data_IF_631393558034
#
_entry.id   IF_631393558034
#
_cell.length_a   1.000
_cell.length_b   1.000
_cell.length_c   1.000
_cell.angle_alpha   90.00
_cell.angle_beta   90.00
_cell.angle_gamma   90.00
#
_symmetry.space_group_name_H-M   'P 1'
#
loop_
_entity.id
_entity.type
_entity.pdbx_description
1 polymer ?
#
# COMPACT_ATOMS: atom_id res chain seq x y z
N UNK A 1 -29.90 -50.04 -64.79
CA UNK A 1 -30.72 -49.44 -65.92
C UNK A 1 -31.90 -48.27 -64.79
N UNK A 2 -31.55 -47.01 -64.22
CA UNK A 2 -31.79 -46.01 -65.41
C UNK A 2 -33.31 -45.38 -64.91
N UNK A 3 -32.86 -44.16 -63.90
CA UNK A 3 -33.77 -43.10 -64.21
C UNK A 3 -35.00 -42.67 -63.65
N UNK A 4 -35.53 -41.06 -63.44
CA UNK A 4 -34.89 -39.94 -63.44
C UNK A 4 -36.13 -39.17 -62.45
N UNK A 5 -35.32 -38.01 -61.62
CA UNK A 5 -35.96 -36.87 -61.81
C UNK A 5 -37.53 -36.40 -61.36
N UNK A 6 -37.82 -35.36 -60.42
CA UNK A 6 -37.97 -33.87 -60.53
C UNK A 6 -37.82 -33.44 -59.38
N UNK A 7 -36.68 -32.26 -59.04
CA UNK A 7 -36.71 -31.23 -59.01
C UNK A 7 -38.19 -30.28 -58.38
N UNK A 8 -37.56 -29.43 -57.39
CA UNK A 8 -38.04 -28.24 -56.98
C UNK A 8 -36.61 -27.54 -56.06
N UNK A 9 -36.34 -26.58 -57.30
CA UNK A 9 -34.97 -25.67 -56.98
C UNK A 9 -36.12 -24.01 -56.05
N UNK A 10 -35.52 -23.67 -55.35
CA UNK A 10 -34.69 -22.65 -55.07
C UNK A 10 -34.91 -22.09 -53.62
N UNK A 11 -34.00 -21.74 -52.65
CA UNK A 11 -32.77 -20.24 -53.02
C UNK A 11 -31.75 -20.37 -52.52
N UNK A 12 -30.36 -20.25 -53.05
CA UNK A 12 -29.46 -19.62 -52.41
C UNK A 12 -29.38 -18.33 -51.53
N UNK A 13 -29.06 -18.31 -50.44
CA UNK A 13 -28.55 -16.58 -49.87
C UNK A 13 -27.30 -17.18 -49.52
N UNK A 14 -26.26 -16.83 -50.59
CA UNK A 14 -24.76 -17.44 -50.23
C UNK A 14 -24.70 -16.00 -48.63
N UNK A 15 -24.07 -15.74 -47.84
CA UNK A 15 -23.21 -15.05 -46.87
C UNK A 15 -21.83 -15.73 -46.79
N UNK A 16 -20.92 -15.27 -47.15
CA UNK A 16 -19.20 -15.60 -46.81
C UNK A 16 -18.69 -14.65 -45.94
N UNK A 17 -17.94 -15.10 -45.24
CA UNK A 17 -16.85 -14.89 -44.35
C UNK A 17 -17.29 -13.98 -42.84
N UNK A 18 -17.19 -14.66 -41.90
CA UNK A 18 -15.74 -14.06 -40.50
C UNK A 18 -15.32 -15.37 -40.14
N UNK A 19 -14.17 -15.79 -40.77
CA UNK A 19 -13.08 -16.68 -40.40
C UNK A 19 -12.13 -15.36 -39.24
N UNK A 20 -12.17 -15.55 -37.60
CA UNK A 20 -10.94 -14.67 -37.35
C UNK A 20 -11.44 -13.78 -36.10
N UNK A 21 -11.86 -14.64 -35.38
CA UNK A 21 -11.84 -14.06 -33.92
C UNK A 21 -11.99 -15.18 -32.57
N UNK A 22 -11.06 -16.06 -32.55
CA UNK A 22 -11.17 -16.80 -31.74
C UNK A 22 -9.51 -17.41 -31.50
N UNK A 23 -8.68 -16.47 -31.03
CA UNK A 23 -7.27 -17.27 -30.09
C UNK A 23 -6.20 -16.00 -28.92
N UNK A 24 -7.04 -14.91 -28.97
CA UNK A 24 -6.55 -13.95 -28.35
C UNK A 24 -6.72 -13.75 -27.39
N UNK A 25 -7.88 -14.27 -26.62
CA UNK A 25 -8.10 -14.44 -24.83
C UNK A 25 -7.84 -15.81 -24.15
N UNK A 26 -7.24 -16.29 -25.10
CA UNK A 26 -7.15 -17.47 -24.64
C UNK A 26 -4.87 -17.79 -23.63
N UNK A 27 -4.36 -16.86 -24.87
CA UNK A 27 -3.12 -16.42 -24.91
C UNK A 27 -2.85 -15.67 -23.52
N UNK A 28 -3.71 -14.65 -24.08
CA UNK A 28 -3.64 -13.21 -22.90
C UNK A 28 -3.03 -13.68 -21.64
N UNK A 29 -4.56 -14.47 -21.09
CA UNK A 29 -4.67 -15.00 -19.68
C UNK A 29 -4.18 -15.98 -19.49
N UNK A 30 -2.89 -16.75 -20.04
CA UNK A 30 -1.87 -17.64 -19.89
C UNK A 30 -0.90 -16.72 -19.52
N UNK A 31 -0.72 -15.78 -19.84
CA UNK A 31 0.60 -14.74 -20.07
C UNK A 31 0.73 -13.66 -18.59
N UNK A 32 -0.42 -13.44 -18.04
CA UNK A 32 -1.04 -12.77 -16.87
C UNK A 32 -0.60 -13.68 -15.89
N UNK A 33 -1.37 -14.85 -15.94
CA UNK A 33 -0.93 -15.91 -14.73
C UNK A 33 0.39 -16.35 -14.64
N UNK A 34 1.15 -16.08 -15.32
CA UNK A 34 2.41 -17.09 -15.74
C UNK A 34 3.08 -15.31 -15.19
N UNK A 35 3.14 -14.31 -15.28
CA UNK A 35 3.16 -13.15 -14.56
C UNK A 35 3.06 -12.81 -13.23
N UNK A 36 2.09 -13.54 -13.16
CA UNK A 36 1.40 -13.23 -11.26
C UNK A 36 2.10 -14.59 -10.40
N UNK A 37 2.66 -15.76 -11.06
CA UNK A 37 3.22 -16.77 -10.43
C UNK A 37 4.43 -16.76 -9.74
N UNK A 38 4.91 -15.86 -10.88
CA UNK A 38 6.60 -15.51 -10.63
C UNK A 38 6.78 -14.54 -9.94
N UNK A 39 5.76 -13.41 -9.82
CA UNK A 39 6.07 -12.59 -8.64
C UNK A 39 5.37 -13.12 -7.31
N UNK A 40 4.38 -13.89 -7.19
CA UNK A 40 4.10 -14.12 -6.21
C UNK A 40 5.23 -15.02 -5.19
N UNK A 41 5.57 -16.44 -6.37
CA UNK A 41 6.89 -17.01 -5.75
C UNK A 41 7.92 -16.45 -5.52
N UNK A 42 8.44 -15.38 -5.73
CA UNK A 42 9.63 -14.14 -5.38
C UNK A 42 9.36 -13.38 -4.16
N UNK A 43 8.25 -12.83 -4.15
CA UNK A 43 7.28 -12.27 -2.65
C UNK A 43 7.26 -13.32 -1.80
N UNK A 44 7.17 -14.35 -1.89
CA UNK A 44 7.42 -15.55 -1.20
C UNK A 44 8.36 -16.02 -0.28
N UNK A 45 9.23 -16.42 -1.73
CA UNK A 45 10.42 -16.57 -1.42
C UNK A 45 11.38 -15.54 -0.46
N UNK A 46 11.73 -13.96 -1.00
CA UNK A 46 12.05 -13.11 0.05
C UNK A 46 10.95 -13.08 1.48
N UNK A 47 10.27 -13.21 1.88
CA UNK A 47 9.77 -13.34 2.92
C UNK A 47 9.99 -14.28 3.71
N UNK A 48 10.09 -15.64 3.22
CA UNK A 48 10.86 -16.72 4.07
C UNK A 48 11.62 -16.29 4.46
N UNK A 49 12.76 -15.96 4.01
CA UNK A 49 14.01 -15.15 3.65
C UNK A 49 14.28 -14.00 4.97
N UNK A 50 13.30 -13.57 5.19
CA UNK A 50 13.41 -11.75 5.97
C UNK A 50 13.85 -10.73 4.87
N UNK A 51 14.25 -10.96 3.98
CA UNK A 51 14.38 -9.91 2.98
C UNK A 51 12.94 -9.03 2.38
N UNK A 52 11.60 -9.39 3.08
CA UNK A 52 10.49 -8.83 3.27
C UNK A 52 10.02 -8.76 4.43
N UNK A 53 9.81 -8.19 5.04
CA UNK A 53 9.03 -8.32 6.39
C UNK A 53 7.54 -7.88 6.65
N UNK A 54 6.76 -9.04 6.52
CA UNK A 54 5.25 -9.02 6.86
C UNK A 54 4.93 -7.73 7.74
N UNK A 55 4.22 -6.48 7.57
CA UNK A 55 3.66 -5.86 8.56
C UNK A 55 2.36 -6.31 8.60
N UNK A 56 2.28 -7.14 10.00
CA UNK A 56 0.28 -7.06 10.08
C UNK A 56 -0.31 -5.48 10.61
N UNK A 57 -0.99 -5.38 9.93
CA UNK A 57 -1.50 -3.60 10.41
C UNK A 57 -3.12 -3.94 10.20
N UNK A 58 -3.92 -3.43 11.00
CA UNK A 58 -5.62 -3.34 11.14
C UNK A 58 -5.68 -2.33 9.83
N UNK A 59 -6.63 -2.76 9.15
CA UNK A 59 -6.92 -1.79 8.30
C UNK A 59 -8.02 -0.51 8.08
N UNK A 60 -7.27 0.28 7.52
CA UNK A 60 -7.76 1.92 8.25
C UNK A 60 -7.81 2.68 6.30
N UNK A 61 -7.49 3.56 5.84
CA UNK A 61 -7.84 4.34 4.83
C UNK A 61 -6.65 3.43 3.42
N UNK A 62 -7.42 2.90 2.85
CA UNK A 62 -7.30 1.89 1.99
C UNK A 62 -5.85 2.58 1.28
N UNK A 63 -4.96 1.79 0.73
CA UNK A 63 -3.99 2.31 -0.29
C UNK A 63 -4.57 1.63 -1.60
N UNK A 64 -5.09 2.47 -2.42
CA UNK A 64 -5.43 2.08 -4.02
C UNK A 64 -4.41 1.56 -4.87
N UNK A 65 -4.60 1.06 -5.99
CA UNK A 65 -4.43 0.88 -7.16
C UNK A 65 -5.18 2.13 -8.43
N UNK A 66 -3.88 2.85 -8.97
CA UNK A 66 -4.63 3.18 -10.34
C UNK A 66 -4.11 2.82 -10.97
N UNK A 67 -3.97 3.82 -12.40
CA UNK A 67 -3.86 3.29 -13.52
C UNK A 67 -2.44 3.67 -13.85
N UNK A 68 -1.52 3.65 -13.14
CA UNK A 68 -0.48 3.46 -12.99
C UNK A 68 1.04 3.33 -11.87
N UNK A 69 0.12 2.98 -10.90
CA UNK A 69 0.76 2.01 -9.25
C UNK A 69 -0.14 2.32 -8.62
N UNK A 70 0.29 2.92 -7.19
CA UNK A 70 -0.47 2.72 -6.13
C UNK A 70 -0.35 4.15 -5.29
N UNK A 71 -1.50 4.32 -4.62
CA UNK A 71 -2.02 6.12 -3.97
C UNK A 71 -2.16 5.51 -2.64
N UNK A 72 -2.29 6.15 -1.83
CA UNK A 72 -2.92 6.56 -0.43
C UNK A 72 -2.55 7.87 0.37
N UNK A 73 -3.82 8.06 1.41
CA UNK A 73 -4.07 9.37 2.01
C UNK A 73 -2.85 8.91 3.30
N UNK A 74 -1.76 10.12 3.27
CA UNK A 74 -1.10 10.40 4.33
C UNK A 74 -1.18 11.60 5.19
N UNK A 75 -0.68 11.12 6.40
CA UNK A 75 -0.64 12.60 7.36
C UNK A 75 -0.53 14.39 6.79
N UNK A 76 0.05 13.99 5.30
CA UNK A 76 0.84 15.38 4.95
C UNK A 76 -0.46 15.44 3.13
N UNK A 77 -1.13 14.72 3.10
CA UNK A 77 -2.00 14.82 2.07
C UNK A 77 -1.71 13.21 1.19
N UNK A 78 -2.43 13.04 0.29
CA UNK A 78 -2.04 12.37 -1.03
C UNK A 78 -0.32 11.66 -1.46
N UNK A 79 -0.31 10.72 -1.55
CA UNK A 79 1.11 10.30 -2.01
C UNK A 79 0.85 9.22 -2.44
N UNK A 80 1.32 9.59 -4.08
CA UNK A 80 1.52 8.51 -4.92
C UNK A 80 3.14 8.04 -5.55
N UNK A 81 2.98 6.60 -5.46
CA UNK A 81 4.09 6.41 -6.28
C UNK A 81 3.83 5.51 -7.43
N UNK A 82 4.41 5.93 -8.32
CA UNK A 82 4.09 4.96 -9.60
C UNK A 82 5.32 4.26 -10.86
N UNK A 83 4.74 3.60 -11.60
CA UNK A 83 5.70 3.33 -12.46
C UNK A 83 5.87 4.68 -13.76
N UNK A 84 6.79 4.53 -14.72
CA UNK A 84 7.24 5.20 -15.66
C UNK A 84 5.80 5.40 -16.22
N UNK A 85 6.02 6.11 -17.27
CA UNK A 85 4.43 6.79 -18.06
C UNK A 85 4.23 5.86 -19.24
N UNK A 86 5.21 4.59 -19.38
CA UNK A 86 5.02 3.56 -20.57
C UNK A 86 4.00 2.85 -19.79
N UNK A 87 3.77 2.27 -18.57
CA UNK A 87 3.17 1.57 -17.72
C UNK A 87 1.24 1.66 -17.84
N UNK A 88 0.73 0.55 -18.28
CA UNK A 88 -0.62 0.69 -18.62
C UNK A 88 -1.21 -0.21 -17.82
N UNK A 89 -2.04 -0.36 -16.14
CA UNK A 89 -2.60 -1.12 -15.36
C UNK A 89 -3.32 -1.89 -15.68
N UNK A 90 -4.38 -2.79 -15.97
CA UNK A 90 -4.93 -3.50 -16.07
C UNK A 90 -5.57 -4.16 -14.24
N UNK A 91 -6.77 -4.09 -14.18
CA UNK A 91 -7.21 -4.73 -13.40
C UNK A 91 -7.58 -5.79 -13.46
N UNK A 92 -7.05 -6.84 -12.66
CA UNK A 92 -7.16 -8.60 -12.61
C UNK A 92 -8.65 -8.83 -12.00
N UNK A 93 -9.68 -9.11 -12.70
CA UNK A 93 -11.26 -9.53 -11.99
C UNK A 93 -11.15 -10.37 -10.88
N UNK A 94 -11.35 -10.61 -9.94
CA UNK A 94 -11.04 -11.36 -8.66
C UNK A 94 -9.63 -11.49 -7.89
N UNK A 95 -8.56 -10.97 -8.10
CA UNK A 95 -7.56 -10.83 -7.66
C UNK A 95 -7.40 -9.01 -7.14
N UNK A 96 -6.26 -9.00 -5.51
CA UNK A 96 -6.08 -7.97 -5.24
C UNK A 96 -4.80 -6.94 -6.13
N UNK A 97 -4.54 -7.76 -7.24
CA UNK A 97 -3.33 -7.15 -8.36
C UNK A 97 -4.20 -6.50 -9.64
N UNK A 98 -3.23 -5.66 -10.14
CA UNK A 98 -3.33 -4.83 -11.21
C UNK A 98 -2.30 -5.28 -12.14
N UNK A 99 -1.93 -5.38 -13.43
CA UNK A 99 -1.04 -6.10 -14.03
C UNK A 99 -1.18 -5.64 -15.43
N UNK A 100 0.85 -4.74 -16.14
CA UNK A 100 0.83 -4.69 -17.54
C UNK A 100 1.72 -5.46 -17.84
N UNK A 101 0.99 -6.70 -18.98
CA UNK A 101 2.33 -8.07 -19.35
C UNK A 101 3.48 -7.42 -19.89
N UNK A 102 2.93 -6.02 -20.91
CA UNK A 102 4.03 -6.12 -21.97
C UNK A 102 4.99 -5.38 -21.26
N UNK A 103 5.09 -4.44 -20.11
CA UNK A 103 6.47 -4.56 -19.29
C UNK A 103 6.45 -5.07 -18.16
N UNK A 104 6.37 -6.35 -18.09
CA UNK A 104 6.23 -6.99 -16.78
C UNK A 104 5.64 -6.63 -15.31
N UNK A 105 5.21 -5.58 -15.51
CA UNK A 105 4.53 -4.48 -14.36
C UNK A 105 3.64 -5.30 -13.42
N UNK A 106 3.46 -4.97 -12.19
CA UNK A 106 2.27 -5.49 -11.35
C UNK A 106 2.23 -4.81 -10.16
N UNK A 107 1.04 -4.18 -9.90
CA UNK A 107 0.50 -3.25 -8.67
C UNK A 107 -0.02 -4.46 -7.85
N UNK A 108 -0.11 -3.96 -6.54
CA UNK A 108 -1.19 -5.14 -5.45
C UNK A 108 -1.04 -3.50 -4.56
N UNK A 109 -2.44 -3.74 -4.16
CA UNK A 109 -3.02 -2.68 -2.72
C UNK A 109 -3.77 -3.91 -2.15
N UNK A 110 -3.16 -3.93 -0.56
CA UNK A 110 -3.58 -4.54 0.79
C UNK A 110 -3.79 -3.61 1.62
N UNK A 111 -4.36 -3.03 2.55
CA UNK A 111 -4.64 -2.51 3.57
C UNK A 111 -4.11 -1.33 3.61
N UNK A 112 -3.14 -0.87 3.99
CA UNK A 112 -1.98 0.14 3.98
C UNK A 112 -0.56 0.63 3.06
N UNK A 113 -0.52 -0.89 2.48
CA UNK A 113 0.55 -1.52 1.49
C UNK A 113 -0.20 -1.45 0.13
N UNK A 114 0.99 -0.73 -0.12
CA UNK A 114 1.15 -0.33 -2.09
C UNK A 114 2.09 -1.33 -2.25
N UNK A 115 2.15 -1.80 -3.12
CA UNK A 115 3.50 -2.90 -3.89
C UNK A 115 3.45 -2.47 -4.98
N UNK A 116 4.74 -2.42 -5.65
CA UNK A 116 5.14 -2.02 -7.27
C UNK A 116 5.82 -3.64 -7.62
N UNK A 117 5.98 -3.79 -8.79
CA UNK A 117 6.58 -5.18 -8.90
C UNK A 117 7.13 -4.89 -10.40
N UNK A 118 8.06 -5.30 -10.83
CA UNK A 118 8.65 -5.31 -12.14
C UNK A 118 9.87 -5.99 -12.11
N UNK A 119 9.47 -6.89 -13.11
CA UNK A 119 10.10 -8.12 -13.77
C UNK A 119 11.46 -7.38 -15.12
N UNK A 120 12.29 -7.60 -15.07
CA UNK A 120 13.76 -6.92 -15.72
C UNK A 120 14.37 -8.12 -16.58
N UNK A 121 15.12 -8.16 -17.66
CA UNK A 121 15.79 -9.42 -18.18
C UNK A 121 16.86 -8.52 -18.14
N UNK A 122 18.27 -9.43 -17.13
CA UNK A 122 19.06 -8.87 -16.94
C UNK A 122 20.33 -9.58 -18.53
N UNK A 123 20.91 -9.26 -19.22
CA UNK A 123 21.71 -9.38 -20.12
C UNK A 123 23.51 -9.71 -19.77
N UNK A 124 23.75 -10.60 -20.37
CA UNK A 124 25.09 -10.80 -20.11
C UNK A 124 25.82 -10.04 -19.82
N UNK A 125 26.84 -9.49 -18.66
CA UNK A 125 27.72 -8.74 -18.97
C UNK A 125 27.24 -7.09 -18.48
N UNK A 126 25.77 -7.03 -17.73
CA UNK A 126 24.97 -5.99 -17.66
C UNK A 126 25.47 -5.83 -15.63
N UNK A 127 26.43 -5.10 -15.19
CA UNK A 127 26.63 -4.66 -13.97
C UNK A 127 25.62 -3.62 -13.17
N UNK A 128 24.74 -3.06 -13.87
CA UNK A 128 23.97 -2.56 -13.13
C UNK A 128 22.33 -2.47 -14.16
N UNK A 129 20.84 -2.69 -13.27
CA UNK A 129 19.96 -2.65 -13.88
C UNK A 129 19.21 -1.36 -13.27
N UNK A 130 18.52 -0.24 -13.51
CA UNK A 130 18.05 0.99 -13.14
C UNK A 130 16.83 0.86 -13.35
N UNK A 131 15.71 0.69 -12.46
CA UNK A 131 14.04 1.55 -12.81
C UNK A 131 13.53 2.32 -12.44
N UNK A 132 13.01 3.46 -12.42
CA UNK A 132 12.91 4.42 -12.35
C UNK A 132 10.99 4.62 -11.50
N UNK A 133 10.47 4.59 -10.38
CA UNK A 133 9.40 5.05 -10.04
C UNK A 133 9.33 6.77 -9.89
N UNK A 134 7.89 7.12 -10.31
CA UNK A 134 7.29 8.45 -10.11
C UNK A 134 7.11 8.79 -8.90
N UNK A 135 7.07 9.68 -8.12
CA UNK A 135 6.42 10.28 -6.77
C UNK A 135 5.50 11.85 -7.21
N UNK A 136 4.45 11.57 -6.74
CA UNK A 136 3.63 12.20 -6.64
C UNK A 136 3.42 12.73 -5.05
N UNK A 137 3.99 13.74 -4.82
CA UNK A 137 4.27 14.69 -3.48
C UNK A 137 3.15 15.65 -3.10
N UNK A 138 2.62 16.15 -1.89
CA UNK A 138 1.88 17.45 -1.49
C UNK A 138 2.99 18.33 -1.56
N UNK A 139 2.35 19.57 -1.96
CA UNK A 139 3.12 21.07 -1.92
C UNK A 139 3.91 20.90 -0.11
N UNK A 140 5.15 21.19 -0.75
CA UNK A 140 6.21 21.61 0.44
C UNK A 140 6.57 19.91 0.99
N UNK A 141 5.78 18.58 0.54
CA UNK A 141 6.79 17.46 1.03
C UNK A 141 7.94 16.77 0.37
N UNK A 142 9.18 16.39 0.69
CA UNK A 142 10.17 16.13 0.49
C UNK A 142 10.18 14.74 0.48
N UNK A 143 10.74 13.65 -0.23
CA UNK A 143 11.24 12.49 -0.56
C UNK A 143 12.98 12.55 0.86
N UNK A 144 13.16 11.73 1.53
CA UNK A 144 14.37 11.60 2.26
C UNK A 144 15.08 10.12 2.47
N UNK A 145 16.08 9.86 2.34
CA UNK A 145 16.44 8.43 2.62
C UNK A 145 17.00 8.47 3.91
N UNK A 146 16.71 7.11 4.66
CA UNK A 146 16.77 6.84 5.74
C UNK A 146 18.00 6.32 5.76
N UNK A 147 18.89 5.58 6.89
CA UNK A 147 19.95 4.82 7.27
C UNK A 147 19.73 3.88 7.07
N UNK A 148 18.94 2.75 7.05
CA UNK A 148 18.05 1.25 6.49
C UNK A 148 17.81 1.49 4.75
N UNK A 149 18.28 2.67 4.13
CA UNK A 149 17.60 2.14 2.65
C UNK A 149 16.23 2.65 2.60
N UNK A 150 15.63 3.06 3.36
CA UNK A 150 14.09 3.01 3.07
C UNK A 150 14.03 4.57 2.49
N UNK A 151 12.87 5.00 1.95
CA UNK A 151 12.77 6.53 1.78
C UNK A 151 11.38 6.95 2.61
N UNK A 152 11.63 7.73 3.37
CA UNK A 152 10.93 8.61 4.15
C UNK A 152 9.94 9.76 3.36
N UNK A 153 9.27 10.90 4.04
CA UNK A 153 8.45 11.84 3.48
C UNK A 153 8.26 12.79 4.85
N UNK A 154 8.96 13.90 4.51
CA UNK A 154 8.88 15.05 5.44
C UNK A 154 8.42 16.53 4.81
N UNK A 155 7.58 17.21 5.57
CA UNK A 155 7.92 18.56 5.30
C UNK A 155 7.99 19.82 6.58
N UNK A 156 9.12 20.52 6.82
CA UNK A 156 9.21 21.59 7.23
C UNK A 156 7.69 22.40 7.50
N UNK A 157 7.89 22.80 8.48
CA UNK A 157 6.63 23.51 9.65
C UNK A 157 7.54 24.97 8.98
N UNK A 158 6.11 26.26 9.30
CA UNK A 158 6.13 27.50 9.52
C UNK A 158 7.69 27.79 10.36
N UNK A 159 7.83 27.23 11.86
CA UNK A 159 8.77 27.02 13.35
C UNK A 159 10.00 26.30 12.53
N UNK A 160 10.38 25.89 11.74
CA UNK A 160 11.68 25.32 11.34
C UNK A 160 11.34 23.90 11.48
N UNK A 161 10.11 23.37 12.92
CA UNK A 161 10.11 22.17 12.44
C UNK A 161 10.05 20.83 11.64
N UNK A 162 10.62 20.03 11.52
CA UNK A 162 10.24 19.15 10.26
C UNK A 162 9.29 18.14 10.57
N UNK A 163 8.36 17.68 10.42
CA UNK A 163 7.68 16.52 10.42
C UNK A 163 7.76 15.25 9.44
N UNK A 164 7.91 14.40 9.98
CA UNK A 164 8.01 12.86 9.86
C UNK A 164 6.55 11.99 8.96
N UNK A 165 6.29 12.12 7.74
CA UNK A 165 5.39 11.11 7.29
C UNK A 165 5.34 9.50 7.88
N UNK A 166 4.45 9.05 8.49
CA UNK A 166 4.39 7.37 8.44
C UNK A 166 4.56 6.95 7.19
N UNK A 167 4.15 7.73 6.35
CA UNK A 167 4.31 7.01 5.40
C UNK A 167 5.27 6.70 4.78
N UNK A 168 6.30 5.55 3.90
CA UNK A 168 7.77 4.79 3.68
C UNK A 168 8.14 4.07 2.80
N UNK A 169 8.52 4.47 1.75
CA UNK A 169 8.88 3.21 0.82
C UNK A 169 9.93 2.59 1.95
N UNK A 170 9.62 1.22 1.44
CA UNK A 170 10.67 0.34 2.57
C UNK A 170 11.98 -0.12 1.91
N UNK A 171 12.81 -0.34 2.64
CA UNK A 171 14.11 -0.76 1.76
C UNK A 171 14.02 -1.64 0.30
N UNK A 172 14.99 -0.86 -0.49
CA UNK A 172 15.05 -1.86 -1.74
C UNK A 172 14.93 -3.36 -1.59
N UNK A 173 14.53 -3.80 -2.40
CA UNK A 173 15.38 -5.29 -2.43
C UNK A 173 14.78 -6.15 -4.03
N UNK A 174 15.64 -6.78 -4.76
CA UNK A 174 15.49 -7.28 -5.72
C UNK A 174 15.90 -8.98 -5.40
N UNK A 175 15.28 -9.59 -6.28
CA UNK A 175 15.77 -11.14 -6.41
C UNK A 175 16.04 -11.88 -7.62
N UNK A 176 16.75 -12.82 -7.99
CA UNK A 176 16.81 -13.59 -9.46
C UNK A 176 15.59 -14.59 -9.38
N UNK A 177 15.50 -15.16 -10.30
CA UNK A 177 14.31 -16.23 -10.82
C UNK A 177 15.06 -17.68 -9.79
N UNK A 178 16.04 -17.48 -9.07
CA UNK A 178 16.02 -18.46 -7.64
C UNK A 178 15.43 -18.04 -6.42
N UNK A 179 15.12 -16.99 -6.87
CA UNK A 179 15.12 -15.88 -5.24
C UNK A 179 16.36 -15.64 -4.54
N UNK A 180 17.60 -15.26 -5.09
CA UNK A 180 18.84 -14.89 -4.19
C UNK A 180 18.67 -13.92 -4.35
N UNK A 181 18.72 -12.82 -2.97
CA UNK A 181 18.97 -11.78 -2.75
C UNK A 181 19.86 -10.76 -3.83
N UNK A 182 19.31 -9.98 -4.62
CA UNK A 182 20.44 -8.63 -4.93
C UNK A 182 21.21 -7.89 -4.15
N UNK A 183 22.48 -7.21 -4.59
CA UNK A 183 22.15 -5.14 -3.85
C UNK A 183 22.08 -4.99 -4.47
N UNK A 184 21.22 -4.04 -3.75
CA UNK A 184 20.29 -3.04 -4.56
C UNK A 184 19.76 -1.74 -3.41
N UNK A 185 20.01 -0.44 -3.94
CA UNK A 185 19.49 0.76 -3.25
C UNK A 185 18.70 1.75 -3.94
N UNK A 186 18.53 2.60 -3.51
CA UNK A 186 17.51 3.63 -4.38
C UNK A 186 18.33 4.78 -4.53
N UNK A 187 18.11 5.38 -5.77
CA UNK A 187 18.75 7.11 -5.71
C UNK A 187 17.61 8.27 -5.90
N UNK A 188 17.15 9.05 -4.85
CA UNK A 188 16.29 9.99 -5.11
C UNK A 188 17.00 10.96 -6.29
N UNK A 189 15.82 11.62 -7.13
CA UNK A 189 16.35 12.31 -8.30
C UNK A 189 16.63 13.68 -7.65
N UNK A 190 17.16 14.62 -8.56
CA UNK A 190 17.55 15.95 -7.60
C UNK A 190 16.71 16.67 -7.58
N UNK A 191 15.22 16.72 -7.71
CA UNK A 191 14.05 17.39 -7.78
C UNK A 191 13.27 16.58 -7.00
N UNK A 192 13.79 15.65 -6.28
CA UNK A 192 12.68 14.91 -5.35
C UNK A 192 11.24 14.17 -6.03
N UNK A 193 11.55 14.07 -7.50
CA UNK A 193 10.01 14.17 -8.29
C UNK A 193 10.06 12.15 -8.41
N UNK A 194 11.26 11.52 -8.31
CA UNK A 194 11.75 10.19 -8.96
C UNK A 194 12.59 10.16 -7.95
N UNK A 195 12.66 8.53 -7.45
CA UNK A 195 13.49 7.16 -7.49
C UNK A 195 13.87 6.51 -8.37
N UNK A 196 14.76 6.34 -8.52
CA UNK A 196 15.71 5.15 -9.03
C UNK A 196 15.95 4.17 -8.05
N UNK A 197 15.59 2.49 -8.20
CA UNK A 197 16.01 1.78 -7.95
C UNK A 197 17.18 1.07 -8.21
N UNK A 198 18.61 1.01 -7.96
CA UNK A 198 19.55 0.26 -8.63
C UNK A 198 19.48 -0.89 -8.03
N UNK A 199 19.77 -1.79 -8.98
CA UNK A 199 20.52 -3.56 -8.72
C UNK A 199 21.63 -4.10 -9.48
N UNK A 200 22.75 -4.46 -8.42
CA UNK A 200 23.80 -4.99 -8.64
C UNK A 200 23.62 -6.26 -9.73
N UNK A 201 24.01 -6.29 -10.77
CA UNK A 201 23.69 -7.47 -11.55
C UNK A 201 24.40 -8.20 -11.55
N UNK A 202 25.91 -7.86 -11.74
CA UNK A 202 27.49 -7.93 -12.53
C UNK A 202 27.42 -9.56 -12.47
N UNK A 203 27.00 -10.60 -11.38
CA UNK A 203 26.95 -11.99 -11.51
C UNK A 203 25.83 -12.48 -12.13
N UNK A 204 24.81 -12.13 -12.34
CA UNK A 204 23.63 -12.76 -12.76
C UNK A 204 23.24 -12.35 -14.12
N UNK A 205 22.42 -13.53 -15.10
CA UNK A 205 21.84 -13.77 -15.82
C UNK A 205 20.52 -13.91 -16.15
N UNK A 206 19.51 -13.35 -17.08
CA UNK A 206 18.21 -13.87 -16.80
C UNK A 206 17.60 -13.02 -16.14
N UNK A 207 16.36 -13.35 -15.75
CA UNK A 207 14.54 -12.52 -15.13
C UNK A 207 15.35 -12.37 -13.73
N UNK A 208 14.81 -11.03 -13.26
CA UNK A 208 15.25 -10.16 -12.05
C UNK A 208 13.93 -10.24 -12.09
N UNK A 209 13.56 -9.54 -10.23
CA UNK A 209 12.16 -8.92 -9.93
C UNK A 209 12.42 -8.24 -9.03
N UNK A 210 12.10 -6.64 -9.31
CA UNK A 210 12.16 -5.56 -8.17
C UNK A 210 11.04 -4.70 -7.70
N UNK A 211 11.32 -4.23 -6.57
CA UNK A 211 9.53 -3.67 -6.02
C UNK A 211 10.31 -2.13 -5.33
N UNK A 212 8.95 -1.59 -5.26
CA UNK A 212 9.10 -0.34 -4.66
C UNK A 212 8.00 -0.76 -3.36
N UNK A 213 7.89 -1.25 -2.22
CA UNK A 213 6.81 -1.63 -1.22
C UNK A 213 6.84 -0.22 -0.61
N UNK A 214 5.75 0.00 -0.63
CA UNK A 214 5.09 1.47 -0.21
C UNK A 214 4.20 1.40 1.00
N UNK A 215 3.96 1.70 2.14
CA UNK A 215 3.22 1.57 3.21
C UNK A 215 3.19 2.66 3.64
N UNK A 216 1.50 3.77 3.63
CA UNK A 216 0.71 4.43 3.74
C UNK A 216 0.77 4.63 5.54
N UNK A 217 1.63 3.49 6.25
CA UNK A 217 1.44 4.35 7.69
C UNK A 217 1.95 2.95 8.64
N UNK A 218 2.65 2.94 9.91
CA UNK A 218 3.01 2.53 10.22
C UNK A 218 2.19 3.61 11.86
N UNK A 219 0.64 3.08 12.13
CA UNK A 219 0.09 3.25 12.92
C UNK A 219 0.55 3.41 14.74
N UNK A 220 0.54 4.60 15.19
CA UNK A 220 0.72 4.19 16.64
C UNK A 220 -0.94 3.44 16.85
N UNK A 221 -1.03 2.71 17.48
CA UNK A 221 -2.78 2.51 17.78
C UNK A 221 -3.03 1.70 19.19
N UNK A 222 -4.03 2.41 19.27
CA UNK A 222 -4.77 2.68 20.54
C UNK A 222 -5.71 1.33 21.12
N UNK A 223 -5.59 0.61 21.33
CA UNK A 223 -6.08 -0.49 22.03
C UNK A 223 -7.26 -0.05 23.37
N UNK A 224 -8.49 -0.16 23.11
CA UNK A 224 -9.50 -0.08 24.29
C UNK A 224 -10.78 -1.09 24.68
N UNK A 225 -11.08 -1.73 25.53
CA UNK A 225 -12.15 -2.77 25.63
C UNK A 225 -13.57 -1.40 26.10
N UNK A 226 -14.31 -1.86 25.34
CA UNK A 226 -15.64 -1.10 24.96
C UNK A 226 -15.85 -0.15 26.22
N UNK A 227 -16.40 -0.84 27.57
CA UNK A 227 -16.17 -0.16 28.72
C UNK A 227 -15.48 1.11 28.74
N UNK A 228 -13.66 1.47 28.33
CA UNK A 228 -13.56 2.23 28.23
C UNK A 228 -13.47 3.00 27.18
N UNK A 229 -13.78 2.82 26.18
CA UNK A 229 -14.27 3.39 25.15
C UNK A 229 -15.41 4.24 25.29
N UNK A 230 -16.47 3.94 25.62
CA UNK A 230 -18.02 4.32 27.00
C UNK A 230 -17.56 5.60 26.97
N UNK A 231 -16.61 4.94 28.01
CA UNK A 231 -16.38 6.01 29.31
C UNK A 231 -15.78 7.27 28.81
N UNK A 232 -14.95 7.15 27.86
CA UNK A 232 -14.08 7.80 26.68
C UNK A 232 -14.98 8.80 26.07
N UNK A 233 -15.94 7.90 25.08
CA UNK A 233 -16.99 8.69 24.46
C UNK A 233 -18.15 9.34 25.06
N UNK A 234 -18.23 9.51 26.62
CA UNK A 234 -19.00 10.00 27.78
C UNK A 234 -18.31 11.10 28.22
N UNK A 235 -17.23 10.99 28.54
CA UNK A 235 -16.08 12.05 28.25
C UNK A 235 -16.45 13.66 27.64
N UNK A 236 -17.04 13.39 26.54
CA UNK A 236 -17.54 14.71 25.69
C UNK A 236 -16.61 15.45 24.91
N UNK A 237 -16.87 16.13 24.03
CA UNK A 237 -15.52 17.28 23.77
C UNK A 237 -14.69 17.96 24.20
N UNK A 238 -15.32 18.61 25.55
CA UNK A 238 -14.96 19.62 26.68
C UNK A 238 -14.09 18.73 27.35
N UNK A 239 -13.64 17.26 27.66
CA UNK A 239 -13.15 16.42 28.21
C UNK A 239 -12.07 16.18 27.92
N UNK A 240 -11.86 16.14 26.18
CA UNK A 240 -10.89 15.84 25.17
C UNK A 240 -9.85 17.06 25.09
N UNK A 241 -11.17 18.07 24.89
CA UNK A 241 -10.36 19.64 24.94
C UNK A 241 -9.12 19.80 26.12
N UNK A 242 -9.90 19.57 26.92
CA UNK A 242 -9.46 19.85 28.77
C UNK A 242 -7.60 18.62 28.27
N UNK A 243 -8.19 17.69 27.64
CA UNK A 243 -6.87 16.62 28.16
C UNK A 243 -5.64 17.57 27.13
N UNK A 244 -5.91 17.75 26.18
CA UNK A 244 -5.11 18.40 25.34
C UNK A 244 -4.52 19.77 25.76
N UNK A 245 -5.64 20.57 26.86
CA UNK A 245 -4.75 21.50 26.88
C UNK A 245 -4.31 21.37 28.25
N UNK A 246 -4.03 20.52 28.86
CA UNK A 246 -3.51 20.07 30.03
C UNK A 246 -1.69 19.92 29.43
N UNK A 247 -1.40 19.91 28.33
CA UNK A 247 -0.01 19.45 27.82
C UNK A 247 0.51 17.95 28.74
N UNK A 248 1.49 17.84 28.42
CA UNK A 248 2.37 16.96 28.85
C UNK A 248 2.85 17.09 30.49
N UNK A 249 3.27 18.23 30.72
CA UNK A 249 3.75 18.37 32.33
C UNK A 249 2.69 18.27 32.57
N UNK A 250 1.40 18.35 33.10
CA UNK A 250 0.26 17.60 33.85
C UNK A 250 -0.46 16.65 33.19
N UNK A 251 0.14 15.88 32.58
CA UNK A 251 -0.49 14.32 32.45
C UNK A 251 -0.46 13.46 34.08
N UNK A 252 -0.01 13.93 34.59
CA UNK A 252 0.13 12.97 36.04
C UNK A 252 -1.17 13.76 37.10
N UNK A 253 -1.48 14.69 36.80
CA UNK A 253 -2.73 15.55 37.54
C UNK A 253 -4.29 14.67 37.01
N UNK A 254 -4.21 14.20 35.86
CA UNK A 254 -5.45 13.48 35.27
C UNK A 254 -5.42 11.81 36.51
N UNK A 255 -6.51 11.91 36.57
CA UNK A 255 -7.40 10.85 37.29
C UNK A 255 -8.10 9.90 36.84
N UNK A 256 -8.29 9.82 35.83
CA UNK A 256 -8.87 9.18 34.65
C UNK A 256 -8.11 7.84 34.03
N UNK A 257 -7.80 6.91 34.07
CA UNK A 257 -6.72 6.07 32.82
C UNK A 257 -6.74 6.43 31.35
N UNK A 258 -8.45 6.02 31.14
CA UNK A 258 -8.57 7.16 29.61
C UNK A 258 -7.98 8.04 29.10
N UNK A 259 -8.14 9.23 30.09
CA UNK A 259 -7.42 10.52 29.89
C UNK A 259 -5.99 10.68 30.02
N UNK A 260 -5.61 10.15 30.86
CA UNK A 260 -3.94 9.86 30.90
C UNK A 260 -3.44 8.94 29.81
N UNK A 261 -3.96 7.82 28.99
CA UNK A 261 -3.87 7.23 28.01
C UNK A 261 -3.85 8.47 26.86
N UNK A 262 -4.35 9.17 26.45
CA UNK A 262 -4.50 10.33 25.49
C UNK A 262 -3.72 11.73 25.26
N UNK A 263 -3.86 12.01 27.46
CA UNK A 263 -3.02 13.27 27.60
C UNK A 263 -1.31 12.65 27.06
N UNK A 264 -0.85 11.18 27.19
CA UNK A 264 0.29 10.69 26.65
C UNK A 264 0.31 10.75 25.07
N UNK A 265 -0.47 10.24 24.53
CA UNK A 265 -0.49 9.90 23.05
C UNK A 265 -0.38 11.37 22.79
N UNK A 266 -1.09 12.37 23.16
CA UNK A 266 -0.89 13.94 22.52
C UNK A 266 0.47 14.33 22.76
N UNK A 267 1.33 13.61 23.44
CA UNK A 267 2.15 14.41 24.04
C UNK A 267 3.86 13.28 23.47
N UNK A 268 3.42 12.67 22.94
CA UNK A 268 4.37 11.73 21.89
C UNK A 268 3.60 12.21 20.56
N UNK A 269 2.68 12.95 19.92
CA UNK A 269 2.20 13.59 18.36
C UNK A 269 2.31 14.71 18.36
N UNK A 270 3.42 15.78 19.20
CA UNK A 270 2.97 17.42 19.53
C UNK A 270 1.71 17.97 19.16
N UNK A 271 0.49 17.00 19.92
CA UNK A 271 -0.92 17.81 19.65
C UNK A 271 -1.84 18.31 18.90
N UNK A 272 -1.52 17.40 17.79
CA UNK A 272 -1.80 18.14 16.65
C UNK A 272 -3.86 18.14 16.69
N UNK A 273 -4.36 19.17 16.22
CA UNK A 273 -5.67 19.29 16.53
C UNK A 273 -6.18 18.34 15.66
N UNK A 274 -5.79 17.75 14.66
CA UNK A 274 -6.22 16.70 13.54
C UNK A 274 -6.55 15.78 14.63
N UNK A 275 -5.75 14.86 15.31
CA UNK A 275 -5.46 14.09 16.11
C UNK A 275 -6.78 13.61 17.03
N UNK A 276 -6.97 15.12 17.87
CA UNK A 276 -8.06 14.66 18.31
C UNK A 276 -9.53 15.44 17.90
N UNK A 277 -9.61 15.96 16.31
CA UNK A 277 -10.48 16.33 15.96
C UNK A 277 -10.89 14.37 15.45
N UNK A 278 -10.14 14.02 14.96
CA UNK A 278 -10.27 12.67 13.80
C UNK A 278 -10.73 11.67 15.30
N UNK A 279 -9.54 11.46 16.06
CA UNK A 279 -10.45 10.67 17.54
C UNK A 279 -11.73 10.97 17.50
N UNK A 280 -12.45 12.19 18.18
CA UNK A 280 -14.06 12.70 17.70
C UNK A 280 -14.70 11.90 17.36
N UNK A 281 -14.11 12.47 15.71
CA UNK A 281 -15.26 11.80 14.33
C UNK A 281 -15.41 10.06 14.53
N UNK A 282 -14.29 9.77 15.36
CA UNK A 282 -14.00 8.14 15.05
C UNK A 282 -15.43 7.46 16.30
N UNK A 283 -15.26 7.92 17.70
CA UNK A 283 -16.12 8.01 18.35
C UNK A 283 -17.51 8.44 18.35
N UNK A 284 -17.60 9.41 17.67
CA UNK A 284 -18.96 9.69 17.14
C UNK A 284 -19.73 8.94 15.95
N UNK A 285 -18.98 8.11 15.40
CA UNK A 285 -19.56 7.07 14.15
C UNK A 285 -19.52 5.54 14.78
N UNK A 286 -19.42 5.46 15.80
CA UNK A 286 -19.34 4.29 16.24
C UNK A 286 -20.91 4.54 16.74
N UNK A 287 -21.95 3.35 16.37
CA UNK A 287 -22.99 3.75 16.97
C UNK A 287 -23.46 2.73 18.12
N UNK A 288 -23.03 2.01 18.31
CA UNK A 288 -22.76 0.73 19.65
C UNK A 288 -21.53 0.42 19.80
N UNK A 289 -21.38 0.45 21.37
CA UNK A 289 -20.31 0.19 21.94
C UNK A 289 -20.82 -1.01 22.67
N UNK A 290 -20.03 -2.02 22.45
CA UNK A 290 -19.88 -3.34 23.50
C UNK A 290 -19.03 -3.65 24.46
N UNK A 291 -19.10 -3.17 25.41
CA UNK A 291 -17.78 -3.38 26.63
C UNK A 291 -17.01 -4.67 26.28
N UNK A 292 -17.60 -5.82 26.31
CA UNK A 292 -16.68 -7.37 25.91
C UNK A 292 -15.81 -6.94 24.61
N UNK A 293 -15.83 -6.08 23.71
CA UNK A 293 -15.02 -5.85 22.36
C UNK A 293 -13.96 -5.21 22.85
N UNK A 294 -12.77 -5.54 22.16
CA UNK A 294 -11.56 -5.02 21.83
C UNK A 294 -11.76 -3.90 20.68
N UNK A 295 -11.39 -2.81 21.16
CA UNK A 295 -11.52 -1.68 19.94
C UNK A 295 -10.05 -1.06 19.61
N UNK A 296 -9.76 -0.99 18.60
CA UNK A 296 -8.58 -0.17 17.94
C UNK A 296 -8.83 1.09 17.37
N UNK A 297 -7.78 2.01 18.11
CA UNK A 297 -7.76 3.26 16.77
C UNK A 297 -6.57 3.12 16.54
N UNK A 298 -6.03 3.84 15.34
CA UNK A 298 -5.13 4.06 14.87
C UNK A 298 -5.38 5.56 15.20
N UNK A 299 -4.07 6.71 15.90
CA UNK A 299 -4.43 7.81 16.09
C UNK A 299 -4.23 8.77 14.17
N UNK A 300 -4.70 9.75 14.10
CA UNK A 300 -5.27 10.54 13.08
C UNK A 300 -6.32 10.07 12.20
N UNK A 301 -7.33 8.62 12.53
CA UNK A 301 -7.98 7.99 12.21
C UNK A 301 -9.40 8.52 12.41
N UNK A 302 -10.34 8.70 11.28
CA UNK A 302 -11.91 9.17 11.74
C UNK A 302 -12.62 7.94 12.00
N UNK A 303 -12.55 6.60 11.87
CA UNK A 303 -12.80 4.75 12.39
C UNK A 303 -12.38 4.09 13.26
N UNK A 304 -13.35 3.83 14.04
CA UNK A 304 -12.63 2.79 15.22
C UNK A 304 -13.10 1.18 14.54
N UNK A 305 -12.03 0.22 14.83
CA UNK A 305 -12.57 -1.36 14.34
C UNK A 305 -12.12 -1.92 15.60
N UNK A 306 -13.30 -3.13 15.22
CA UNK A 306 -12.83 -4.29 16.24
C UNK A 306 -12.10 -5.37 16.36
N UNK A 307 -11.35 -5.49 17.12
CA UNK A 307 -10.39 -6.48 17.27
C UNK A 307 -9.90 -7.52 17.64
N UNK A 308 -9.79 -8.97 17.81
CA UNK A 308 -9.14 -10.38 18.50
C UNK A 308 -8.89 -9.35 19.95
N UNK A 309 -9.07 -9.66 21.14
CA UNK A 309 -9.01 -9.17 22.83
C UNK A 309 -7.43 -9.65 22.90
N UNK A 310 -7.14 -10.84 22.42
CA UNK A 310 -5.75 -11.76 22.71
C UNK A 310 -5.18 -11.27 21.73
N UNK A 311 -3.82 -10.88 22.74
CA UNK A 311 -2.76 -10.02 22.21
C UNK A 311 -3.17 -8.50 21.68
N UNK A 312 -4.19 -7.87 22.31
CA UNK A 312 -4.55 -6.89 21.78
C UNK A 312 -4.66 -5.59 22.96
N UNK A 313 -6.01 -6.05 23.75
CA UNK A 313 -6.84 -5.54 24.84
C UNK A 313 -6.56 -6.63 25.94
N UNK A 314 -5.94 -7.51 25.87
CA UNK A 314 -5.72 -8.76 26.46
C UNK A 314 -4.23 -8.94 26.74
N UNK A 315 -3.27 -8.84 27.49
CA UNK A 315 -2.04 -9.42 26.90
C UNK A 315 -1.66 -11.09 27.11
#
# INVERSE_FOLDING_TARGET
MKTSIFIKTAIAVIATLSLGSANVSAVVVNEEENLLKTITTAESNATQKGIIKHVEVSQPTEAKINDKGVTGDSGFGEISVSFDEHVRLEDIAQTEYAVDTEVGAVAKATSEVGMLLQTEKVEKHEQFIESKWDLSLPEGVEAISFDDGSIGFRMETENGVSAISETTISAPWAVDEHGNSLETWYEISTDGSSITQIVNTQDIEGKIILDPRVTYGRGIYINWYGGELRALKAAGSTSLALAAGYGCAQVSQLRHPALIAIAGLLCLTVGSPVAIRSLRYALNNLRSINDGTCYQWKVGSYYMNTVPASGNCRP
#
